data_IF_462552560123
#
_entry.id   IF_462552560123
#
_cell.length_a   1.000
_cell.length_b   1.000
_cell.length_c   1.000
_cell.angle_alpha   90.00
_cell.angle_beta   90.00
_cell.angle_gamma   90.00
#
_symmetry.space_group_name_H-M   'P 1'
#
loop_
_entity.id
_entity.type
_entity.pdbx_description
1 polymer ?
#
# COMPACT_ATOMS: atom_id res chain seq x y z
N UNK A 1 4.51 -6.08 -10.81
CA UNK A 1 5.69 -5.14 -10.29
C UNK A 1 7.10 -5.65 -11.42
N UNK A 2 6.81 -6.11 -12.46
CA UNK A 2 7.51 -6.42 -13.43
C UNK A 2 8.66 -5.17 -13.98
N UNK A 3 7.92 -4.09 -14.58
CA UNK A 3 8.37 -3.23 -14.85
C UNK A 3 9.36 -2.21 -13.88
N UNK A 4 9.05 -2.48 -13.05
CA UNK A 4 9.75 -1.55 -12.11
C UNK A 4 11.38 -2.29 -11.82
N UNK A 5 10.82 -3.74 -11.06
CA UNK A 5 11.91 -5.20 -11.01
C UNK A 5 12.76 -4.90 -12.13
N UNK A 6 12.39 -5.12 -13.32
CA UNK A 6 13.17 -4.92 -14.56
C UNK A 6 14.27 -3.79 -14.55
N UNK A 7 13.81 -2.98 -13.73
CA UNK A 7 14.96 -1.72 -14.15
C UNK A 7 15.44 -1.19 -13.16
N UNK A 8 15.52 -1.71 -12.06
CA UNK A 8 16.36 -1.83 -10.27
C UNK A 8 17.83 -2.57 -10.96
N UNK A 9 19.45 -2.35 -10.35
CA UNK A 9 20.37 -2.73 -10.41
C UNK A 9 20.03 -4.21 -9.94
N UNK A 10 20.85 -5.23 -11.01
CA UNK A 10 20.99 -6.53 -10.68
C UNK A 10 21.45 -6.60 -9.60
N UNK A 11 22.51 -6.24 -8.83
CA UNK A 11 23.26 -6.33 -7.54
C UNK A 11 22.63 -5.93 -6.27
N UNK A 12 21.68 -6.13 -6.12
CA UNK A 12 20.60 -5.70 -4.85
C UNK A 12 19.57 -6.74 -4.97
N UNK A 13 19.29 -7.36 -3.90
CA UNK A 13 18.40 -8.28 -3.61
C UNK A 13 17.00 -7.68 -3.32
N UNK A 14 16.06 -8.40 -4.33
CA UNK A 14 14.44 -7.61 -4.02
C UNK A 14 13.73 -8.93 -3.77
N UNK A 15 12.94 -9.06 -3.03
CA UNK A 15 11.64 -10.05 -3.30
C UNK A 15 10.19 -9.47 -3.08
N UNK A 16 9.54 -10.35 -4.12
CA UNK A 16 7.89 -9.96 -4.33
C UNK A 16 7.64 -11.52 -4.07
N UNK A 17 6.00 -11.13 -3.66
CA UNK A 17 5.68 -12.56 -3.55
C UNK A 17 3.91 -12.27 -3.72
N UNK A 18 3.23 -13.09 -4.20
CA UNK A 18 1.72 -13.72 -4.15
C UNK A 18 1.12 -13.67 -3.23
N UNK A 19 0.38 -12.80 -2.07
CA UNK A 19 -0.37 -12.70 -0.68
C UNK A 19 -1.19 -14.38 -1.40
N UNK A 20 -1.56 -15.11 0.10
CA UNK A 20 -2.37 -16.22 0.00
C UNK A 20 -3.92 -15.94 -0.42
N UNK A 21 -4.19 -16.67 -1.88
CA UNK A 21 -5.25 -16.59 -2.49
C UNK A 21 -4.78 -15.98 -3.76
N UNK A 22 -3.95 -15.61 -3.79
CA UNK A 22 -3.53 -14.50 -5.38
C UNK A 22 -2.55 -15.74 -6.41
N UNK A 23 -2.99 -15.75 -7.77
CA UNK A 23 -1.82 -16.52 -8.80
C UNK A 23 -2.10 -17.59 -8.14
N UNK A 24 -0.20 -18.35 -8.11
CA UNK A 24 -0.39 -20.04 -7.78
C UNK A 24 -0.37 -20.01 -6.35
N UNK A 25 -0.33 -18.91 -5.26
CA UNK A 25 -0.10 -18.93 -3.74
C UNK A 25 -1.46 -19.63 -3.62
N UNK A 26 -1.64 -20.63 -2.75
CA UNK A 26 -2.64 -21.18 -2.04
C UNK A 26 -3.92 -20.36 -1.04
N UNK A 27 -4.98 -20.42 -1.32
CA UNK A 27 -5.84 -19.97 -0.21
C UNK A 27 -5.78 -20.66 0.87
N UNK A 28 -5.90 -19.67 2.41
CA UNK A 28 -5.80 -20.00 3.35
C UNK A 28 -7.00 -19.86 4.54
N UNK A 29 -7.35 -20.56 5.27
CA UNK A 29 -8.77 -19.90 6.66
C UNK A 29 -8.62 -19.13 6.87
N UNK A 30 -7.48 -18.31 7.25
CA UNK A 30 -7.03 -17.18 8.24
C UNK A 30 -8.10 -15.92 7.85
N UNK A 31 -7.93 -15.11 8.83
CA UNK A 31 -8.63 -13.75 8.69
C UNK A 31 -7.85 -12.96 7.44
N UNK A 32 -8.18 -12.05 6.41
CA UNK A 32 -7.53 -11.49 5.70
C UNK A 32 -7.41 -9.46 6.08
N UNK A 33 -7.81 -9.35 7.52
CA UNK A 33 -7.21 -8.19 7.99
C UNK A 33 -5.47 -7.50 7.83
N UNK A 34 -5.16 -6.56 7.80
CA UNK A 34 -4.07 -5.92 7.39
C UNK A 34 -2.87 -6.64 8.53
N UNK A 35 -3.22 -6.73 9.61
CA UNK A 35 -2.44 -6.95 10.38
C UNK A 35 -1.91 -8.54 10.12
N UNK A 36 -3.02 -9.60 9.86
CA UNK A 36 -2.78 -11.08 9.47
C UNK A 36 -1.72 -10.79 8.53
N UNK A 37 -2.12 -10.22 7.59
CA UNK A 37 -1.51 -10.08 6.32
C UNK A 37 0.37 -9.41 6.28
N UNK A 38 0.12 -8.53 7.37
CA UNK A 38 1.74 -8.67 8.05
C UNK A 38 1.97 -8.95 8.92
N UNK A 39 1.79 -10.17 9.43
CA UNK A 39 2.45 -11.00 10.30
C UNK A 39 3.14 -12.26 9.10
N UNK A 40 2.23 -12.49 7.77
CA UNK A 40 2.21 -13.46 6.97
C UNK A 40 3.30 -12.97 6.39
N UNK A 41 3.18 -11.90 5.45
CA UNK A 41 4.84 -11.00 5.41
C UNK A 41 6.09 -11.15 5.88
N UNK A 42 5.68 -10.94 7.63
CA UNK A 42 7.38 -11.01 8.20
C UNK A 42 8.00 -12.96 8.14
N UNK A 43 6.63 -13.10 8.68
CA UNK A 43 7.00 -15.11 8.39
C UNK A 43 8.00 -15.69 7.27
N UNK A 44 6.88 -14.89 6.08
CA UNK A 44 7.59 -15.20 4.57
C UNK A 44 8.98 -14.49 4.41
N UNK A 45 8.98 -13.50 4.83
CA UNK A 45 10.97 -13.20 4.95
C UNK A 45 11.46 -14.01 5.71
N UNK A 46 11.19 -14.23 7.01
CA UNK A 46 12.16 -15.10 7.20
C UNK A 46 11.99 -16.42 6.80
N UNK A 47 11.45 -16.71 6.70
CA UNK A 47 11.68 -18.32 5.88
C UNK A 47 12.23 -18.51 4.40
N UNK A 48 12.34 -16.97 3.36
CA UNK A 48 13.24 -16.63 2.43
C UNK A 48 14.73 -16.78 2.79
N UNK A 49 15.07 -16.54 4.03
CA UNK A 49 16.34 -16.43 4.70
C UNK A 49 16.37 -14.51 4.52
N UNK A 50 15.42 -13.73 3.39
CA UNK A 50 15.87 -12.38 3.90
C UNK A 50 16.35 -11.57 5.07
N UNK A 51 16.94 -10.65 5.39
CA UNK A 51 18.11 -9.95 6.73
C UNK A 51 17.36 -8.41 6.25
N UNK A 52 16.74 -8.34 7.59
CA UNK A 52 16.13 -6.94 7.82
C UNK A 52 17.74 -5.84 7.93
N UNK A 53 17.61 -4.59 7.47
CA UNK A 53 16.46 -3.92 7.75
C UNK A 53 16.40 -3.69 6.07
N UNK A 54 14.65 -3.96 5.60
CA UNK A 54 14.38 -3.37 4.59
C UNK A 54 13.44 -2.47 3.88
N UNK A 55 13.94 -1.96 2.97
CA UNK A 55 12.59 -1.25 1.86
C UNK A 55 11.48 -1.99 1.93
N UNK A 56 10.25 -0.99 2.66
CA UNK A 56 9.44 -1.55 1.99
C UNK A 56 8.42 -0.76 0.85
N UNK A 57 8.10 -1.57 -0.06
CA UNK A 57 7.50 -0.62 -0.88
C UNK A 57 5.56 -1.47 -1.64
N UNK A 58 5.11 -0.38 -1.30
CA UNK A 58 3.13 -0.92 -1.34
C UNK A 58 2.63 0.30 -1.95
N UNK A 59 1.49 -0.88 -3.05
CA UNK A 59 0.75 -0.13 -3.93
C UNK A 59 -1.01 -0.15 -3.22
N UNK A 60 -1.21 0.55 -3.25
CA UNK A 60 -2.95 0.92 -3.01
C UNK A 60 -3.16 -0.43 -1.76
N UNK A 61 -3.85 -1.38 -1.37
CA UNK A 61 -4.17 -1.43 -0.71
C UNK A 61 -2.91 -2.58 0.35
N UNK A 62 -1.80 -2.98 -0.58
CA UNK A 62 -0.60 -3.02 -0.48
C UNK A 62 0.46 -2.14 0.20
N UNK A 63 -0.20 -0.97 0.29
CA UNK A 63 0.44 0.38 0.74
C UNK A 63 0.22 0.38 2.00
N UNK A 64 -1.61 -0.63 2.22
CA UNK A 64 -1.66 -0.30 3.84
C UNK A 64 -1.10 -1.31 4.62
N UNK A 65 -0.50 -2.35 3.90
CA UNK A 65 -0.34 -3.71 4.71
C UNK A 65 1.25 -2.91 4.83
N UNK A 66 1.80 -2.61 4.12
CA UNK A 66 2.86 -2.31 4.23
C UNK A 66 3.22 -0.67 5.23
N UNK A 67 2.13 0.07 5.53
CA UNK A 67 2.44 0.91 6.61
C UNK A 67 2.21 -0.09 7.44
N UNK A 68 1.27 -0.85 7.84
CA UNK A 68 0.89 -1.91 9.04
C UNK A 68 1.98 -2.91 9.43
N UNK A 69 3.07 -2.92 8.11
CA UNK A 69 4.15 -3.94 8.80
C UNK A 69 4.65 -3.03 9.71
N UNK A 70 5.32 -1.95 9.17
CA UNK A 70 6.21 -1.15 9.92
C UNK A 70 5.72 -0.49 10.73
N UNK A 71 4.46 -0.38 11.38
CA UNK A 71 3.95 -0.29 12.80
C UNK A 71 4.27 -1.80 13.43
N UNK A 72 3.88 -3.08 13.24
CA UNK A 72 4.52 -3.95 14.12
C UNK A 72 6.01 -3.88 14.14
N UNK A 73 6.89 -4.12 13.12
CA UNK A 73 7.81 -4.59 13.08
C UNK A 73 9.19 -3.26 12.75
N UNK A 74 8.82 -1.91 13.71
CA UNK A 74 9.28 -0.74 12.94
C UNK A 74 11.46 -0.90 12.72
N UNK A 75 11.97 -1.99 13.96
CA UNK A 75 13.11 -2.49 13.74
C UNK A 75 13.86 -3.13 12.66
N UNK A 76 12.92 -3.78 11.64
CA UNK A 76 12.87 -4.42 10.26
C UNK A 76 12.78 -3.35 9.30
N UNK A 77 12.97 -1.94 9.53
CA UNK A 77 12.14 -1.51 8.44
C UNK A 77 13.69 -0.46 8.08
N UNK A 78 14.25 -0.07 7.09
CA UNK A 78 14.93 0.61 6.40
C UNK A 78 14.14 2.16 5.90
N UNK A 79 13.38 1.63 5.66
CA UNK A 79 12.11 2.95 4.81
C UNK A 79 11.08 1.97 4.36
N UNK A 80 9.85 3.25 4.14
CA UNK A 80 8.86 2.45 3.72
C UNK A 80 8.39 3.58 2.20
N UNK A 81 7.73 3.17 1.16
CA UNK A 81 8.07 3.86 -0.21
C UNK A 81 6.36 3.25 -0.10
N UNK A 82 5.46 4.08 -0.12
CA UNK A 82 3.65 4.01 -0.58
C UNK A 82 3.50 4.72 -1.71
N UNK A 83 2.51 4.04 -2.97
CA UNK A 83 2.33 4.47 -4.03
C UNK A 83 0.55 4.49 -4.02
N UNK A 84 0.03 5.79 -4.10
CA UNK A 84 -1.28 5.54 -4.03
C UNK A 84 -2.00 4.76 -2.72
N UNK A 85 -1.42 4.53 -1.61
CA UNK A 85 -1.98 3.73 -0.44
C UNK A 85 -3.29 4.06 0.18
N UNK A 86 -3.94 2.45 -0.11
CA UNK A 86 -5.21 2.99 0.60
C UNK A 86 -4.86 3.27 2.18
N UNK A 87 -5.50 4.12 2.41
CA UNK A 87 -5.90 4.85 3.96
C UNK A 87 -6.28 4.02 5.13
N UNK A 88 -6.24 4.33 6.05
CA UNK A 88 -6.46 3.31 6.96
C UNK A 88 -8.33 3.66 7.33
N UNK A 89 -8.91 5.04 7.13
CA UNK A 89 -10.02 5.14 6.86
C UNK A 89 -10.68 5.41 5.64
N UNK A 90 -10.25 5.01 4.54
CA UNK A 90 -10.36 4.92 3.35
C UNK A 90 -11.90 4.66 3.27
N UNK A 91 -12.49 3.62 3.54
CA UNK A 91 -13.67 2.96 3.20
C UNK A 91 -14.69 3.75 4.08
N UNK A 92 -14.38 4.10 5.50
CA UNK A 92 -15.91 4.22 5.80
C UNK A 92 -15.41 5.86 5.95
N UNK A 93 -14.82 6.98 5.45
CA UNK A 93 -14.45 8.38 4.96
C UNK A 93 -15.40 8.04 3.37
N UNK A 94 -15.16 7.29 2.59
CA UNK A 94 -15.75 7.43 1.29
C UNK A 94 -17.23 7.10 1.28
N UNK A 95 -17.74 6.07 2.22
CA UNK A 95 -19.26 5.92 2.54
C UNK A 95 -19.92 6.96 2.77
N UNK A 96 -19.05 7.89 3.86
CA UNK A 96 -19.60 9.15 4.35
C UNK A 96 -19.57 10.23 3.64
N UNK A 97 -18.73 10.47 2.89
CA UNK A 97 -18.67 11.44 1.99
C UNK A 97 -18.42 11.82 0.74
N UNK A 98 -18.28 10.35 0.16
CA UNK A 98 -18.64 10.50 -1.47
C UNK A 98 -19.33 8.72 -2.19
N UNK A 99 -20.89 9.09 -1.05
CA UNK A 99 -21.83 7.90 -1.19
C UNK A 99 -22.23 7.33 -2.69
N UNK A 100 -22.11 8.16 -3.57
CA UNK A 100 -22.32 7.43 -5.28
C UNK A 100 -20.88 6.57 -5.55
N UNK A 101 -19.43 7.37 -5.05
CA UNK A 101 -18.30 6.47 -5.13
C UNK A 101 -18.55 4.75 -4.55
N UNK A 102 -19.07 5.36 -4.03
CA UNK A 102 -19.39 4.35 -2.29
C UNK A 102 -20.21 2.67 -3.32
N UNK A 103 -21.48 3.02 -3.63
CA UNK A 103 -22.11 2.56 -4.38
C UNK A 103 -21.73 2.04 -5.43
N UNK A 104 -20.45 2.53 -6.21
CA UNK A 104 -19.73 2.14 -7.26
C UNK A 104 -18.63 0.67 -6.62
N UNK A 105 -17.98 1.55 -5.64
CA UNK A 105 -17.21 0.34 -5.04
C UNK A 105 -17.74 -1.47 -4.61
N UNK A 106 -19.41 -0.78 -3.88
CA UNK A 106 -20.12 -1.74 -3.83
C UNK A 106 -20.91 -2.72 -4.90
N UNK A 107 -20.70 -2.08 -5.81
CA UNK A 107 -20.71 -3.15 -7.15
C UNK A 107 -19.66 -3.99 -7.73
N UNK A 108 -18.68 -3.61 -7.71
CA UNK A 108 -17.46 -4.09 -7.87
C UNK A 108 -16.99 -4.57 -7.50
N UNK A 109 -16.88 -4.70 -5.49
CA UNK A 109 -16.81 -6.16 -4.46
C UNK A 109 -17.49 -7.36 -5.12
N UNK A 110 -18.85 -7.32 -5.71
CA UNK A 110 -19.75 -8.54 -6.51
C UNK A 110 -19.55 -9.25 -7.80
N UNK A 111 -18.73 -8.41 -8.63
CA UNK A 111 -18.88 -8.40 -9.70
C UNK A 111 -16.96 -8.69 -10.54
N UNK A 112 -16.49 -7.69 -9.38
CA UNK A 112 -15.09 -7.63 -10.26
C UNK A 112 -14.11 -8.27 -9.26
N UNK A 113 -14.35 -8.11 -7.75
CA UNK A 113 -13.56 -8.50 -7.04
C UNK A 113 -13.26 -10.34 -7.29
N UNK A 114 -11.97 -11.10 -6.95
CA UNK A 114 -12.34 -12.35 -6.59
C UNK A 114 -12.40 -12.63 -5.11
N UNK A 115 -12.58 -13.70 -5.02
CA UNK A 115 -13.23 -14.06 -3.11
C UNK A 115 -12.30 -13.87 -2.52
N UNK A 116 -10.95 -14.01 -2.82
CA UNK A 116 -9.65 -12.92 -1.73
C UNK A 116 -9.56 -11.88 -1.24
N UNK A 117 -9.77 -10.84 -2.89
CA UNK A 117 -9.82 -9.56 -3.01
C UNK A 117 -11.30 -9.44 -1.82
N UNK A 118 -12.47 -9.58 -1.10
CA UNK A 118 -13.54 -9.47 -1.17
C UNK A 118 -13.50 -9.93 0.38
N UNK A 119 -12.07 -10.57 0.74
CA UNK A 119 -12.13 -10.83 2.15
C UNK A 119 -11.02 -9.63 2.53
N UNK A 120 -10.25 -9.40 2.31
CA UNK A 120 -9.45 -8.90 2.35
C UNK A 120 -9.41 -7.26 2.23
N UNK A 121 -10.92 -6.79 1.50
CA UNK A 121 -11.39 -5.59 1.33
C UNK A 121 -12.93 -5.37 2.71
N UNK A 122 -13.08 -6.37 3.23
CA UNK A 122 -13.92 -6.44 3.92
C UNK A 122 -13.58 -6.52 5.54
N UNK A 123 -12.49 -6.64 5.69
CA UNK A 123 -11.42 -6.88 6.89
C UNK A 123 -10.61 -6.23 6.92
N UNK A 124 -9.97 -5.14 6.28
CA UNK A 124 -9.16 -4.36 5.94
C UNK A 124 -8.93 -3.69 7.62
N UNK A 125 -9.64 -3.27 7.85
CA UNK A 125 -9.67 -1.80 8.91
C UNK A 125 -9.63 -2.99 10.34
N UNK A 126 -9.79 -4.19 10.52
CA UNK A 126 -10.22 -5.27 11.62
C UNK A 126 -9.58 -4.79 12.97
N UNK A 127 -7.75 -5.05 12.11
CA UNK A 127 -6.97 -4.85 13.88
C UNK A 127 -6.72 -3.73 13.44
N UNK A 128 -6.75 -2.73 13.02
CA UNK A 128 -6.11 -1.47 12.99
C UNK A 128 -6.28 -0.57 14.65
N UNK A 129 -7.69 -0.41 15.04
CA UNK A 129 -7.58 0.00 15.90
C UNK A 129 -6.69 -0.22 17.59
N UNK A 130 -5.65 -1.85 17.22
CA UNK A 130 -5.13 -1.93 18.03
C UNK A 130 -3.85 -2.16 17.87
N UNK A 131 -3.45 -1.18 16.61
CA UNK A 131 -2.19 -0.50 16.31
C UNK A 131 -1.54 0.87 16.63
N UNK A 132 -0.54 1.20 16.86
CA UNK A 132 -0.07 2.75 17.28
C UNK A 132 -0.20 3.70 15.86
N UNK A 133 -0.91 4.74 16.49
CA UNK A 133 -1.38 5.64 15.68
C UNK A 133 -0.18 6.58 14.94
N UNK A 134 0.90 6.03 14.90
CA UNK A 134 1.67 6.88 14.35
C UNK A 134 3.09 5.83 14.27
N UNK A 135 3.98 5.82 13.33
CA UNK A 135 5.04 5.71 12.80
C UNK A 135 6.55 5.86 14.04
N UNK A 136 7.20 5.42 14.54
CA UNK A 136 8.71 5.55 14.61
C UNK A 136 9.10 6.42 13.92
N UNK A 137 9.86 7.73 13.94
CA UNK A 137 10.22 8.17 12.99
C UNK A 137 12.03 7.65 12.80
N UNK A 138 11.97 6.21 13.44
CA UNK A 138 13.42 6.04 12.88
C UNK A 138 13.67 5.66 11.93
N UNK A 139 13.20 5.50 10.55
CA UNK A 139 12.93 5.29 9.07
C UNK A 139 12.16 6.34 8.31
N UNK A 140 12.91 6.37 6.97
CA UNK A 140 12.28 7.44 5.98
C UNK A 140 11.03 6.92 5.26
N UNK A 141 9.89 7.66 5.08
CA UNK A 141 8.89 7.10 5.03
C UNK A 141 8.49 8.61 3.41
N UNK A 142 8.51 7.74 2.32
CA UNK A 142 7.62 8.46 0.69
C UNK A 142 6.79 8.04 0.78
N UNK A 143 5.57 8.70 -0.06
CA UNK A 143 4.49 8.56 -0.23
C UNK A 143 4.20 9.29 -1.91
N UNK A 144 4.14 8.38 -2.46
CA UNK A 144 3.89 8.54 -3.92
C UNK A 144 2.47 9.09 -4.60
N UNK A 145 1.76 10.26 -5.33
CA UNK A 145 0.66 10.26 -5.86
C UNK A 145 0.27 10.12 -7.10
N UNK A 146 -1.13 10.05 -7.67
CA UNK A 146 -1.47 9.85 -9.05
C UNK A 146 -1.74 11.13 -9.08
N UNK A 147 -1.77 11.68 -10.52
CA UNK A 147 -2.26 12.99 -10.92
C UNK A 147 -3.35 13.07 -11.85
N UNK A 148 -3.54 12.03 -12.30
CA UNK A 148 -4.27 11.71 -13.20
C UNK A 148 -5.65 11.16 -12.16
N UNK A 149 -6.37 11.52 -12.26
CA UNK A 149 -7.76 10.83 -12.10
C UNK A 149 -8.97 9.62 -13.04
N UNK A 150 -8.93 8.27 -12.89
CA UNK A 150 -9.51 7.76 -13.57
C UNK A 150 -11.04 7.94 -13.99
N UNK A 151 -11.73 7.31 -14.78
CA UNK A 151 -13.15 7.13 -14.54
C UNK A 151 -13.57 6.49 -13.63
N UNK A 152 -14.85 7.27 -13.00
CA UNK A 152 -15.70 7.24 -11.58
C UNK A 152 -14.38 8.01 -10.55
N UNK A 153 -13.28 8.38 -10.78
CA UNK A 153 -12.66 9.19 -9.49
C UNK A 153 -12.93 10.48 -9.63
N UNK A 154 -13.96 11.22 -10.05
CA UNK A 154 -14.58 12.25 -10.01
C UNK A 154 -15.26 12.96 -9.03
N UNK A 155 -15.84 14.22 -8.63
CA UNK A 155 -16.32 14.98 -7.67
C UNK A 155 -15.45 14.72 -5.85
N UNK A 156 -16.54 14.69 -5.45
CA UNK A 156 -16.34 14.40 -4.04
C UNK A 156 -15.57 13.03 -3.58
N UNK A 157 -15.35 12.08 -4.58
CA UNK A 157 -14.26 11.53 -3.81
C UNK A 157 -12.99 11.84 -4.54
N UNK A 158 -12.64 12.45 -5.67
CA UNK A 158 -11.09 13.42 -5.34
C UNK A 158 -10.99 14.39 -3.81
N UNK A 159 -12.01 15.20 -3.42
CA UNK A 159 -11.84 15.60 -2.36
C UNK A 159 -11.71 14.65 -1.31
N UNK A 160 -12.12 13.57 -0.99
CA UNK A 160 -11.68 12.61 -0.07
C UNK A 160 -10.70 11.58 -0.13
N UNK A 161 -10.29 11.65 -1.33
CA UNK A 161 -8.39 11.19 -1.95
C UNK A 161 -7.57 12.46 -1.46
N UNK A 162 -8.24 13.86 -0.98
CA UNK A 162 -7.17 15.29 -0.96
C UNK A 162 -7.41 15.26 0.30
N UNK A 163 -8.24 14.70 1.17
CA UNK A 163 -8.63 15.17 2.41
C UNK A 163 -7.30 13.92 3.18
N UNK A 164 -7.33 12.86 2.49
CA UNK A 164 -6.82 11.35 2.88
C UNK A 164 -5.47 11.36 3.19
N UNK A 165 -4.90 12.04 1.59
CA UNK A 165 -3.52 12.42 1.55
C UNK A 165 -3.12 13.24 2.41
N UNK A 166 -3.80 14.14 3.30
CA UNK A 166 -3.14 15.15 4.15
C UNK A 166 -3.09 14.45 5.06
N UNK A 167 -4.11 13.73 5.82
CA UNK A 167 -4.47 12.49 7.19
C UNK A 167 -2.80 11.73 7.08
N UNK A 168 -2.44 11.04 5.81
CA UNK A 168 -1.51 10.55 5.45
C UNK A 168 -0.16 11.05 6.31
N UNK A 169 0.03 12.34 5.66
CA UNK A 169 1.01 13.61 6.57
C UNK A 169 1.57 13.65 7.74
N UNK A 170 0.35 13.42 8.53
CA UNK A 170 0.08 13.32 9.65
C UNK A 170 0.66 11.76 10.64
N UNK A 171 -0.07 10.81 9.39
CA UNK A 171 -0.06 9.42 10.14
C UNK A 171 1.22 9.40 10.36
N UNK A 172 2.23 9.52 8.99
CA UNK A 172 3.83 9.11 8.82
C UNK A 172 5.20 10.28 8.89
N UNK A 173 4.95 11.49 9.76
CA UNK A 173 5.41 12.29 9.57
C UNK A 173 6.13 12.73 8.74
N UNK A 174 5.46 12.50 7.65
CA UNK A 174 6.55 13.05 6.09
C UNK A 174 6.16 14.87 5.69
N UNK A 175 6.54 15.92 5.47
CA UNK A 175 6.38 16.75 4.91
C UNK A 175 5.39 17.37 3.80
N UNK A 176 5.40 16.13 3.29
CA UNK A 176 4.36 16.17 2.15
C UNK A 176 4.30 14.79 1.15
N UNK A 177 3.42 15.14 0.18
CA UNK A 177 3.36 13.31 -0.58
C UNK A 177 3.98 14.24 -1.68
N UNK A 178 4.07 13.27 -2.75
CA UNK A 178 4.80 13.30 -3.87
C UNK A 178 4.37 13.29 -5.10
N UNK A 179 3.65 14.21 -5.82
CA UNK A 179 2.83 13.71 -7.29
C UNK A 179 3.71 12.96 -8.63
N UNK A 180 3.20 12.38 -9.04
CA UNK A 180 3.54 11.97 -9.75
C UNK A 180 2.98 12.31 -11.27
N UNK A 181 3.79 13.45 -12.68
CA UNK A 181 2.92 13.26 -13.31
C UNK A 181 2.36 12.21 -14.74
N UNK A 182 1.74 12.62 -15.00
CA UNK A 182 1.19 11.64 -16.07
C UNK A 182 0.87 9.94 -15.50
N UNK A 183 0.86 9.82 -13.44
CA UNK A 183 0.38 9.23 -13.55
C UNK A 183 -1.10 8.38 -12.96
N UNK A 184 -1.78 7.65 -13.05
CA UNK A 184 -2.98 7.20 -13.01
C UNK A 184 -2.88 6.23 -11.44
N UNK A 185 -3.75 6.01 -10.74
CA UNK A 185 -3.99 4.77 -9.57
C UNK A 185 -2.42 4.16 -9.68
N UNK A 186 -2.00 3.29 -10.98
CA UNK A 186 -1.39 2.69 -10.92
C UNK A 186 0.11 2.88 -11.43
N UNK A 187 0.98 3.57 -10.78
CA UNK A 187 2.51 4.74 -10.75
C UNK A 187 3.14 3.68 -10.92
N UNK A 188 2.96 2.48 -10.60
CA UNK A 188 4.51 1.87 -10.73
C UNK A 188 4.20 1.25 -12.53
N UNK A 189 2.84 1.03 -12.97
CA UNK A 189 2.53 0.33 -14.57
C UNK A 189 3.15 1.92 -15.97
N UNK A 190 2.49 3.30 -14.93
CA UNK A 190 2.21 4.59 -15.69
C UNK A 190 3.84 4.68 -15.91
N UNK A 191 4.60 4.90 -14.66
CA UNK A 191 5.58 5.61 -14.60
C UNK A 191 6.36 4.65 -13.51
N UNK A 192 7.19 3.52 -14.14
CA UNK A 192 8.31 3.03 -13.29
C UNK A 192 9.67 3.49 -12.96
N UNK A 193 9.71 4.47 -13.74
CA UNK A 193 11.19 4.98 -13.92
C UNK A 193 10.72 6.00 -12.38
N UNK A 194 9.87 6.64 -12.17
CA UNK A 194 9.71 7.32 -11.18
C UNK A 194 9.86 6.45 -9.89
N UNK A 195 9.29 5.51 -9.88
CA UNK A 195 9.28 4.38 -8.77
C UNK A 195 10.65 3.86 -8.67
N UNK A 196 11.33 3.41 -9.27
CA UNK A 196 12.86 2.94 -9.43
C UNK A 196 13.55 4.25 -8.43
N UNK A 197 13.50 5.32 -9.43
CA UNK A 197 14.14 6.28 -9.07
C UNK A 197 13.96 6.66 -7.47
N UNK A 198 12.68 6.47 -6.85
CA UNK A 198 12.30 6.60 -4.98
C UNK A 198 12.86 5.90 -4.57
N UNK A 199 12.95 4.58 -4.94
CA UNK A 199 13.87 2.88 -4.43
C UNK A 199 15.25 3.33 -4.44
N UNK A 200 15.59 3.82 -5.33
CA UNK A 200 17.19 4.52 -5.27
C UNK A 200 17.36 5.47 -4.73
N UNK A 201 16.95 6.52 -4.30
CA UNK A 201 17.27 7.73 -3.18
C UNK A 201 17.12 6.87 -1.85
N UNK A 202 16.06 5.90 -1.71
CA UNK A 202 15.51 5.99 -0.17
C UNK A 202 16.89 4.59 0.38
N UNK A 203 17.37 4.02 -0.87
CA UNK A 203 18.18 3.58 0.07
C UNK A 203 19.84 3.19 -0.98
N UNK A 204 20.19 4.13 -0.94
CA UNK A 204 21.59 4.80 -1.68
C UNK A 204 22.42 3.25 -0.93
N UNK A 205 23.00 3.13 -1.93
CA UNK A 205 24.18 1.74 -2.12
C UNK A 205 25.11 1.87 -0.66
#
# INVERSE_FOLDING_TARGET
WAKVINQLPQNRAYFSYDRYGYDDSPSVATTRDACTIAHEQHDLLKQSGAKPPYLLVGHSIGGLYEYVYALLYPEEVAGVLLLDPTHPKHWETIQNEAPSAAAIIKTMRFTVFSPVMRKEFDAQTDCLNTLPTHYSTSFKTRILTSTLARAGEQGSYQDVLAKLRKDWIQLTGITQTEPVDRATHYIQKDRPDAVVKAILEMNPL
#
